data_IF_357715886958
#
_entry.id   IF_357715886958
#
_cell.length_a   1.000
_cell.length_b   1.000
_cell.length_c   1.000
_cell.angle_alpha   90.00
_cell.angle_beta   90.00
_cell.angle_gamma   90.00
#
_symmetry.space_group_name_H-M   'P 1'
#
loop_
_entity.id
_entity.type
_entity.pdbx_description
1 polymer ?
#
# COMPACT_ATOMS: atom_id res chain seq x y z
N UNK A 1 -1.55 -5.45 11.10
CA UNK A 1 -2.48 -5.04 11.56
C UNK A 1 -3.40 -4.08 10.97
N UNK A 2 -4.18 -3.54 10.91
CA UNK A 2 -5.33 -2.58 10.21
C UNK A 2 -5.39 -1.04 11.48
N UNK A 3 -5.53 0.06 11.14
CA UNK A 3 -5.89 1.07 11.78
C UNK A 3 -6.91 1.61 10.96
N UNK A 4 -7.80 1.77 11.86
CA UNK A 4 -9.72 2.48 11.67
C UNK A 4 -9.23 3.81 11.89
N UNK A 5 -8.62 4.48 12.37
CA UNK A 5 -8.52 5.65 13.49
C UNK A 5 -8.78 7.09 11.98
N UNK A 6 -7.98 6.70 10.90
CA UNK A 6 -8.44 7.68 9.93
C UNK A 6 -9.28 7.81 8.89
N UNK A 7 -10.21 6.43 9.20
CA UNK A 7 -11.46 6.44 8.61
C UNK A 7 -12.36 7.43 8.92
N UNK A 8 -13.11 8.09 8.12
CA UNK A 8 -14.27 9.28 8.34
C UNK A 8 -15.49 8.58 8.55
N UNK A 9 -16.45 8.72 9.75
CA UNK A 9 -16.10 10.04 10.83
C UNK A 9 -14.93 9.95 11.42
N UNK A 10 -13.69 10.99 11.55
CA UNK A 10 -13.22 10.45 12.34
C UNK A 10 -13.33 11.03 13.68
N UNK A 11 -12.98 10.33 14.81
CA UNK A 11 -12.42 11.06 16.44
C UNK A 11 -11.48 10.69 16.65
N UNK A 12 -11.10 12.09 17.24
CA UNK A 12 -9.79 12.29 18.52
C UNK A 12 -9.99 12.35 19.53
N UNK A 13 -9.13 10.82 19.39
CA UNK A 13 -8.78 10.32 21.64
C UNK A 13 -8.19 11.38 22.38
N UNK A 14 -8.53 11.14 23.06
CA UNK A 14 -7.80 12.14 25.01
C UNK A 14 -6.60 12.03 24.48
N UNK A 15 -6.03 10.96 24.35
CA UNK A 15 -4.60 10.24 24.35
C UNK A 15 -3.42 11.12 23.12
N UNK A 16 -4.39 11.35 22.06
CA UNK A 16 -3.90 12.71 21.11
C UNK A 16 -2.70 13.22 21.55
N UNK A 17 -1.81 13.59 21.10
CA UNK A 17 -1.38 14.67 21.78
C UNK A 17 -0.67 15.93 20.42
N UNK A 18 -1.58 15.62 19.51
CA UNK A 18 -1.46 16.63 18.47
C UNK A 18 -3.18 17.40 18.07
N UNK A 19 -3.26 18.16 18.29
CA UNK A 19 -4.52 19.35 18.03
C UNK A 19 -3.91 20.37 17.18
N UNK A 20 -4.71 20.20 16.31
CA UNK A 20 -4.58 21.17 14.99
C UNK A 20 -6.37 21.62 14.64
N UNK A 21 -6.75 22.53 13.73
CA UNK A 21 -7.72 23.39 13.79
C UNK A 21 -8.71 22.33 12.82
N UNK A 22 -7.83 21.18 12.18
CA UNK A 22 -9.03 20.23 11.39
C UNK A 22 -8.68 18.72 12.15
N UNK A 23 -9.61 18.17 12.42
CA UNK A 23 -10.04 17.42 13.56
C UNK A 23 -9.20 16.14 12.62
N UNK A 24 -9.09 15.77 10.75
CA UNK A 24 -8.86 14.77 10.43
C UNK A 24 -7.11 14.95 10.58
N UNK A 25 -6.76 16.03 10.46
CA UNK A 25 -5.37 16.39 10.52
C UNK A 25 -4.78 15.94 11.51
N UNK A 26 -5.40 16.09 12.82
CA UNK A 26 -5.20 15.80 14.11
C UNK A 26 -5.08 14.22 14.17
N UNK A 27 -5.68 13.35 13.81
CA UNK A 27 -5.79 12.00 14.17
C UNK A 27 -5.02 11.58 12.75
N UNK A 28 -4.99 12.20 11.63
CA UNK A 28 -3.37 11.50 11.14
C UNK A 28 -2.21 11.82 11.93
N UNK A 29 -2.32 13.42 12.37
CA UNK A 29 -0.64 13.26 12.48
C UNK A 29 -0.64 12.15 13.90
N UNK A 30 -1.58 12.38 14.80
CA UNK A 30 -1.79 11.24 15.87
C UNK A 30 -1.36 9.32 15.64
N UNK A 31 -1.83 9.30 14.86
CA UNK A 31 -1.95 7.59 14.11
C UNK A 31 -0.35 7.52 13.28
N UNK A 32 -0.03 8.39 12.43
CA UNK A 32 1.34 8.32 12.20
C UNK A 32 2.53 8.82 13.46
N UNK A 33 2.11 9.16 14.53
CA UNK A 33 2.99 9.49 15.45
C UNK A 33 2.84 7.82 16.02
N UNK A 34 1.53 7.42 16.88
CA UNK A 34 2.07 5.89 17.04
C UNK A 34 2.46 5.15 16.16
N UNK A 35 2.32 4.79 14.73
CA UNK A 35 3.16 4.16 14.06
C UNK A 35 4.12 4.33 14.47
N UNK A 36 4.97 5.46 13.88
CA UNK A 36 6.57 5.67 13.91
C UNK A 36 7.23 5.11 15.86
N UNK A 37 6.95 5.27 16.86
CA UNK A 37 6.94 5.07 18.00
C UNK A 37 6.98 3.09 17.75
N UNK A 38 5.99 2.89 17.36
CA UNK A 38 5.77 1.00 16.95
C UNK A 38 6.86 1.03 16.30
N UNK A 39 7.51 1.61 15.16
CA UNK A 39 8.63 0.99 14.22
C UNK A 39 9.89 1.51 15.03
N UNK A 40 10.08 2.57 15.97
CA UNK A 40 11.16 3.21 16.94
C UNK A 40 11.48 1.65 18.24
N UNK A 41 9.95 0.69 18.57
CA UNK A 41 10.20 0.54 19.22
C UNK A 41 10.84 -1.09 18.85
N UNK A 42 10.65 -1.31 17.77
CA UNK A 42 10.98 -2.31 17.08
C UNK A 42 12.27 -2.39 16.96
N UNK A 43 12.70 -1.40 16.49
CA UNK A 43 14.38 -1.14 15.98
C UNK A 43 14.65 -0.80 17.54
N UNK A 44 14.61 -0.66 18.51
CA UNK A 44 15.11 -0.57 19.89
C UNK A 44 15.33 -1.69 20.25
N UNK A 45 14.48 -2.68 19.92
CA UNK A 45 14.09 -4.11 20.79
C UNK A 45 14.82 -5.30 19.77
N UNK A 46 15.33 -4.90 18.39
CA UNK A 46 16.51 -5.52 17.86
C UNK A 46 15.44 -6.26 16.20
N UNK A 47 14.17 -6.08 16.87
CA UNK A 47 13.14 -6.89 15.72
C UNK A 47 13.30 -6.59 14.29
N UNK A 48 13.36 -4.94 14.24
CA UNK A 48 14.12 -5.24 12.58
C UNK A 48 14.91 -6.12 12.00
N UNK A 49 16.00 -6.51 12.75
CA UNK A 49 17.21 -6.94 12.69
C UNK A 49 16.72 -9.04 11.47
N UNK A 50 15.55 -9.37 11.98
CA UNK A 50 15.10 -11.03 11.95
C UNK A 50 13.25 -10.73 11.17
N UNK A 51 12.81 -9.26 11.05
CA UNK A 51 11.63 -8.91 11.07
C UNK A 51 11.01 -8.14 9.79
N UNK A 52 10.52 -8.19 8.42
CA UNK A 52 10.50 -7.44 7.61
C UNK A 52 8.62 -6.77 8.11
N UNK A 53 8.74 -5.52 7.59
CA UNK A 53 7.30 -4.42 8.41
C UNK A 53 7.33 -3.63 7.16
N UNK A 54 6.15 -3.60 6.87
CA UNK A 54 5.41 -3.35 5.62
C UNK A 54 4.34 -2.28 6.07
N UNK A 55 4.18 -0.82 5.77
CA UNK A 55 3.40 0.24 6.25
C UNK A 55 2.50 0.58 4.74
N UNK A 56 1.49 0.61 4.92
CA UNK A 56 1.06 1.19 3.66
C UNK A 56 -0.24 1.16 3.91
N UNK A 57 -0.72 2.40 3.06
CA UNK A 57 -2.31 3.10 2.88
C UNK A 57 -3.02 2.14 2.14
N UNK A 58 -4.46 1.74 2.12
CA UNK A 58 -5.36 0.85 1.49
C UNK A 58 -5.38 1.36 0.35
N UNK A 59 -5.89 2.33 0.44
CA UNK A 59 -6.68 3.10 -0.97
C UNK A 59 -6.20 5.07 -0.57
N UNK A 60 -6.59 5.12 -1.82
CA UNK A 60 -6.66 7.03 -1.97
C UNK A 60 -7.78 7.06 -0.84
N UNK A 61 -7.88 8.60 -0.28
CA UNK A 61 -8.78 9.07 0.24
C UNK A 61 -9.57 9.25 -0.55
N UNK A 62 -11.09 8.81 -0.38
CA UNK A 62 -12.46 9.47 -0.77
C UNK A 62 -12.59 10.89 -0.89
N UNK A 63 -12.70 11.45 -1.88
CA UNK A 63 -12.60 13.12 -1.99
C UNK A 63 -14.42 13.11 -2.09
N UNK A 64 -15.00 13.79 -1.38
CA UNK A 64 -16.32 14.65 -1.87
C UNK A 64 -16.47 16.14 -1.43
N UNK A 65 -17.24 17.20 -2.02
CA UNK A 65 -17.21 18.47 -1.90
C UNK A 65 -17.01 18.50 0.22
N UNK A 66 -16.56 18.68 0.28
CA UNK A 66 -16.77 19.71 2.00
C UNK A 66 -15.70 18.35 2.52
N UNK A 67 -15.14 17.38 2.14
CA UNK A 67 -14.29 16.78 2.91
C UNK A 67 -12.93 17.31 3.52
N UNK A 68 -12.09 16.99 4.23
CA UNK A 68 -10.97 17.45 4.35
C UNK A 68 -9.75 17.35 3.47
N UNK A 69 -9.30 18.36 3.94
CA UNK A 69 -8.38 18.29 2.02
C UNK A 69 -8.76 18.52 0.62
N UNK A 70 -10.32 18.37 0.77
CA UNK A 70 -10.58 18.32 -0.87
C UNK A 70 -9.94 19.05 -1.78
N UNK A 71 -9.83 20.68 -1.04
CA UNK A 71 -9.08 21.78 -1.80
C UNK A 71 -7.50 21.32 -2.03
N UNK A 72 -6.97 20.49 -1.51
CA UNK A 72 -5.67 20.23 -1.99
C UNK A 72 -5.60 19.09 -2.67
N UNK A 73 -6.79 18.10 -2.85
CA UNK A 73 -6.27 16.66 -3.43
C UNK A 73 -6.94 16.42 -4.34
N UNK A 74 -8.23 16.99 -4.54
CA UNK A 74 -9.09 16.71 -5.56
C UNK A 74 -8.88 16.90 -7.27
N UNK A 75 -8.37 17.54 -7.35
CA UNK A 75 -7.47 17.78 -9.12
C UNK A 75 -6.25 17.57 -8.88
N UNK A 76 -5.43 16.94 -7.57
CA UNK A 76 -3.85 16.62 -7.87
C UNK A 76 -3.68 15.49 -8.13
N UNK A 77 -3.04 15.81 -9.79
CA UNK A 77 -2.61 14.99 -10.76
C UNK A 77 -1.92 13.86 -10.18
N UNK A 78 -1.35 13.49 -9.30
CA UNK A 78 -0.29 12.49 -8.63
C UNK A 78 -0.59 12.53 -7.40
N UNK A 79 -1.97 12.06 -6.94
CA UNK A 79 -2.18 11.63 -5.56
C UNK A 79 -2.18 9.88 -5.20
N UNK A 80 -0.97 9.90 -4.05
CA UNK A 80 -0.25 8.37 -4.05
C UNK A 80 -1.13 8.25 -2.32
N UNK A 81 -0.56 6.75 -2.08
CA UNK A 81 -0.98 6.38 -0.60
C UNK A 81 0.76 6.48 -0.07
N UNK A 82 0.95 6.20 1.30
CA UNK A 82 1.98 6.08 1.65
C UNK A 82 2.17 4.47 1.95
N UNK A 83 3.54 4.20 1.18
CA UNK A 83 4.17 3.31 1.50
C UNK A 83 5.65 3.04 1.85
N UNK A 84 6.03 2.54 2.73
CA UNK A 84 6.94 1.91 3.25
C UNK A 84 7.37 0.17 3.60
N UNK A 85 8.59 -0.36 2.96
CA UNK A 85 8.98 -1.80 3.72
C UNK A 85 10.47 -1.36 4.26
N UNK A 86 10.33 -2.25 5.47
CA UNK A 86 12.16 -3.04 5.79
C UNK A 86 11.84 -4.17 6.02
N UNK A 87 13.05 -4.36 5.87
CA UNK A 87 13.94 -5.78 5.18
C UNK A 87 14.88 -5.70 6.23
N UNK A 88 14.97 -7.44 6.91
CA UNK A 88 16.25 -7.48 7.59
C UNK A 88 17.55 -7.24 6.92
N UNK A 89 18.79 -6.80 6.99
CA UNK A 89 19.76 -6.57 6.07
C UNK A 89 19.98 -5.90 5.24
N UNK A 90 18.74 -5.29 4.43
CA UNK A 90 18.89 -4.16 3.21
C UNK A 90 18.45 -2.95 3.52
N UNK A 91 19.31 -1.61 3.38
CA UNK A 91 18.84 -0.77 3.42
C UNK A 91 17.58 0.12 3.28
N UNK A 92 17.11 0.71 4.08
CA UNK A 92 15.88 1.82 4.04
C UNK A 92 15.50 2.87 2.59
N UNK A 93 16.86 2.81 2.21
CA UNK A 93 16.95 4.07 1.67
C UNK A 93 16.67 3.17 0.14
N UNK A 94 16.46 2.40 -0.43
CA UNK A 94 15.70 2.06 -1.89
C UNK A 94 14.49 2.01 -2.33
N UNK A 95 14.93 3.16 -3.25
CA UNK A 95 13.70 3.39 -4.05
C UNK A 95 12.73 2.16 -4.27
N UNK A 96 11.53 2.48 -3.82
CA UNK A 96 10.37 2.09 -4.37
C UNK A 96 10.07 2.12 -5.46
N UNK A 97 9.54 1.75 -6.76
CA UNK A 97 9.28 1.96 -8.24
C UNK A 97 8.04 2.98 -7.69
N UNK A 98 7.82 3.98 -8.23
CA UNK A 98 7.04 5.05 -8.38
C UNK A 98 5.70 4.38 -9.69
N UNK A 99 4.62 5.16 -9.32
CA UNK A 99 3.19 4.98 -10.46
C UNK A 99 3.07 3.25 -10.11
N UNK A 100 3.46 2.51 -9.57
CA UNK A 100 2.98 1.31 -9.22
C UNK A 100 1.55 1.29 -7.92
N UNK A 101 0.79 0.54 -8.44
CA UNK A 101 -0.98 0.60 -7.72
C UNK A 101 -1.08 -0.75 -6.76
N UNK A 102 -1.83 -1.32 -6.45
CA UNK A 102 -2.02 -1.86 -5.15
C UNK A 102 -1.67 -3.22 -5.87
N UNK A 103 -1.92 -3.55 -7.10
CA UNK A 103 -1.84 -5.33 -7.38
C UNK A 103 -0.28 -5.09 -6.93
N UNK A 104 0.91 -4.62 -7.08
CA UNK A 104 2.18 -5.16 -6.83
C UNK A 104 2.47 -4.92 -5.72
N UNK A 105 1.42 -4.78 -4.22
CA UNK A 105 2.08 -4.97 -3.11
C UNK A 105 2.04 -6.61 -2.81
N UNK A 106 1.20 -7.79 -3.36
CA UNK A 106 0.72 -8.80 -3.48
C UNK A 106 2.56 -9.53 -4.14
N UNK A 107 3.04 -8.89 -5.28
CA UNK A 107 4.51 -9.55 -5.03
C UNK A 107 5.12 -9.03 -4.12
N UNK A 108 5.36 -7.89 -3.54
CA UNK A 108 6.02 -6.99 -2.77
C UNK A 108 6.12 -7.62 -1.58
N UNK A 109 5.22 -7.99 -0.87
CA UNK A 109 4.82 -9.25 0.25
C UNK A 109 5.24 -10.42 0.38
N UNK A 110 5.34 -10.76 -0.52
CA UNK A 110 6.22 -12.39 -0.78
C UNK A 110 7.39 -12.08 -0.62
N UNK A 111 7.80 -11.09 -1.51
CA UNK A 111 9.77 -10.85 -1.60
C UNK A 111 10.29 -10.88 -0.42
N UNK A 112 9.25 -9.14 0.60
CA UNK A 112 9.24 -9.19 1.84
C UNK A 112 9.35 -10.05 2.92
N UNK A 113 8.64 -11.09 2.86
CA UNK A 113 8.13 -12.74 3.37
C UNK A 113 9.64 -13.29 3.65
N UNK A 114 10.32 -13.39 2.36
CA UNK A 114 11.81 -13.82 2.11
C UNK A 114 11.47 -15.11 1.16
N UNK A 115 10.08 -14.78 0.22
CA UNK A 115 9.92 -15.88 -0.70
C UNK A 115 10.52 -15.33 -2.09
N UNK A 116 10.96 -16.25 -3.15
CA UNK A 116 11.38 -15.90 -4.13
C UNK A 116 10.20 -15.67 -5.15
N UNK A 117 10.28 -14.79 -5.72
CA UNK A 117 9.08 -14.43 -7.25
C UNK A 117 9.85 -14.28 -8.02
N UNK A 118 9.14 -15.68 -9.17
CA UNK A 118 10.05 -15.39 -10.47
C UNK A 118 9.89 -14.00 -11.00
N UNK A 119 11.09 -13.09 -11.98
CA UNK A 119 10.96 -11.85 -12.10
C UNK A 119 10.33 -10.43 -11.52
N UNK A 120 10.12 -11.04 -10.04
CA UNK A 120 9.14 -10.01 -9.03
C UNK A 120 8.02 -9.87 -9.63
N UNK A 121 7.25 -10.91 -10.08
CA UNK A 121 5.80 -10.66 -10.63
C UNK A 121 4.79 -12.13 -10.61
N UNK A 122 3.80 -11.47 -9.25
CA UNK A 122 2.76 -12.47 -8.92
C UNK A 122 1.28 -11.52 -9.15
N UNK A 123 0.71 -12.84 -10.31
CA UNK A 123 -1.18 -12.48 -9.91
C UNK A 123 -0.73 -11.46 -11.33
N UNK A 124 -1.44 -9.78 -11.49
CA UNK A 124 -1.56 -8.92 -11.99
C UNK A 124 -0.26 -8.04 -11.68
N UNK A 125 0.71 -8.30 -10.95
CA UNK A 125 1.61 -7.14 -10.23
C UNK A 125 2.89 -7.98 -10.26
N UNK A 126 3.84 -6.26 -10.57
CA UNK A 126 4.84 -6.55 -10.10
C UNK A 126 5.43 -5.75 -9.27
N UNK A 127 6.20 -6.82 -8.19
CA UNK A 127 6.81 -5.81 -7.01
C UNK A 127 7.60 -4.27 -7.02
N UNK A 128 7.23 -3.44 -6.16
CA UNK A 128 7.21 -2.34 -6.18
C UNK A 128 8.90 -1.89 -5.76
N UNK A 129 9.76 -2.62 -5.90
CA UNK A 129 11.37 -3.36 -5.28
C UNK A 129 11.90 -2.87 -7.02
N UNK A 130 11.01 -3.76 -8.29
CA UNK A 130 11.67 -3.60 -9.42
C UNK A 130 11.54 -2.22 -9.79
N UNK A 131 12.46 -2.02 -10.46
CA UNK A 131 12.60 -0.70 -11.09
C UNK A 131 11.49 -0.33 -12.24
N UNK A 132 11.50 -1.73 -13.62
CA UNK A 132 10.53 -1.82 -14.20
C UNK A 132 9.54 -3.02 -13.89
N UNK A 133 8.55 -3.23 -14.34
CA UNK A 133 8.32 -4.34 -14.71
C UNK A 133 8.67 -5.35 -15.62
N UNK A 134 8.80 -6.62 -15.69
CA UNK A 134 9.18 -7.16 -16.84
C UNK A 134 8.22 -7.67 -17.67
N UNK A 135 8.96 -7.68 -18.79
CA UNK A 135 8.15 -7.86 -20.24
C UNK A 135 6.95 -8.88 -20.01
N UNK A 136 5.85 -9.00 -20.71
CA UNK A 136 5.23 -9.43 -20.60
C UNK A 136 4.32 -9.35 -19.57
N UNK A 137 4.78 -9.00 -18.22
CA UNK A 137 3.85 -8.40 -17.40
C UNK A 137 2.58 -7.50 -17.64
N UNK A 138 1.41 -7.87 -17.27
CA UNK A 138 0.28 -6.76 -17.39
C UNK A 138 0.42 -5.54 -16.61
N UNK A 139 1.55 -5.22 -16.05
CA UNK A 139 2.06 -3.73 -15.65
C UNK A 139 3.20 -3.02 -16.45
N UNK A 140 3.69 -3.96 -17.59
CA UNK A 140 4.35 -3.34 -18.42
C UNK A 140 3.40 -3.30 -19.74
N UNK A 141 2.04 -3.36 -19.84
CA UNK A 141 1.33 -2.93 -20.83
C UNK A 141 1.29 -1.65 -21.41
N UNK A 142 0.62 -0.89 -22.46
CA UNK A 142 -0.05 0.57 -22.51
C UNK A 142 -0.51 0.85 -21.83
N UNK A 143 -0.69 1.73 -20.95
CA UNK A 143 -1.36 2.08 -19.85
C UNK A 143 -2.89 2.65 -20.23
N UNK A 144 -3.32 2.48 -21.61
CA UNK A 144 -4.73 2.11 -21.41
C UNK A 144 -5.13 0.81 -21.68
N UNK A 145 -4.55 0.03 -22.64
CA UNK A 145 -5.01 -1.18 -22.20
C UNK A 145 -5.01 -1.83 -21.07
N UNK A 146 -4.12 -1.59 -19.56
CA UNK A 146 -3.74 -1.85 -18.13
C UNK A 146 -4.84 -1.47 -18.12
N UNK A 147 -5.40 0.18 -18.14
CA UNK A 147 -6.80 0.32 -17.50
C UNK A 147 -7.95 -0.25 -18.19
N UNK A 148 -7.97 -0.38 -19.37
CA UNK A 148 -9.21 -1.54 -19.32
C UNK A 148 -9.19 -3.00 -18.83
N UNK A 149 -7.81 -3.91 -18.79
CA UNK A 149 -7.61 -4.96 -18.43
C UNK A 149 -8.03 -4.69 -16.30
N UNK A 150 -7.92 -3.73 -15.94
CA UNK A 150 -8.07 -3.71 -14.35
C UNK A 150 -9.76 -3.08 -14.72
N UNK A 151 -10.20 -2.58 -15.34
CA UNK A 151 -11.51 -2.17 -15.49
C UNK A 151 -12.82 -3.71 -15.67
N UNK A 152 -11.93 -4.52 -16.24
CA UNK A 152 -12.85 -5.88 -16.97
C UNK A 152 -13.29 -6.40 -16.23
N UNK A 153 -14.45 -7.16 -16.55
CA UNK A 153 -15.40 -7.98 -15.54
C UNK A 153 -15.18 -9.19 -15.95
N UNK A 154 -14.20 -10.04 -15.43
CA UNK A 154 -14.14 -11.25 -15.66
C UNK A 154 -14.88 -12.52 -14.91
N UNK A 155 -16.17 -12.83 -15.49
CA UNK A 155 -16.91 -13.97 -14.55
C UNK A 155 -16.09 -15.04 -14.24
N UNK A 156 -15.15 -15.42 -15.32
CA UNK A 156 -14.47 -16.90 -15.18
C UNK A 156 -13.61 -16.81 -13.99
N UNK A 157 -13.15 -15.39 -14.06
CA UNK A 157 -11.89 -15.41 -13.08
C UNK A 157 -12.32 -15.13 -11.85
N UNK A 158 -13.78 -14.77 -12.08
CA UNK A 158 -14.18 -14.74 -10.03
C UNK A 158 -14.67 -16.23 -10.33
N UNK A 159 -15.32 -16.55 -10.88
CA UNK A 159 -15.72 -18.28 -10.61
C UNK A 159 -14.26 -19.10 -10.15
N UNK A 160 -13.13 -19.15 -10.77
CA UNK A 160 -11.77 -20.02 -10.79
C UNK A 160 -11.39 -19.30 -8.91
N UNK A 161 -11.65 -18.00 -8.89
CA UNK A 161 -10.72 -17.44 -7.47
C UNK A 161 -11.96 -18.07 -6.47
N UNK A 162 -13.04 -18.13 -6.61
CA UNK A 162 -13.69 -18.45 -5.52
C UNK A 162 -14.42 -19.75 -5.75
N UNK A 163 -13.90 -20.56 -6.51
CA UNK A 163 -13.83 -22.58 -6.49
C UNK A 163 -12.49 -22.65 -5.99
N UNK A 164 -12.28 -23.06 -4.93
CA UNK A 164 -11.12 -23.65 -4.59
C UNK A 164 -10.93 -25.15 -5.23
N UNK A 165 -11.85 -25.23 -5.59
CA UNK A 165 -11.86 -27.37 -5.96
C UNK A 165 -10.76 -27.82 -7.54
N UNK A 166 -10.59 -26.24 -7.86
CA UNK A 166 -9.64 -26.26 -9.23
C UNK A 166 -8.39 -26.16 -9.04
N UNK A 167 -7.91 -27.15 -8.88
CA UNK A 167 -6.19 -27.25 -8.87
C UNK A 167 -5.10 -26.11 -9.68
N UNK A 168 -5.26 -25.06 -9.37
CA UNK A 168 -4.62 -23.68 -10.24
C UNK A 168 -3.15 -25.17 -10.86
N UNK A 169 -3.12 -25.33 -12.57
CA UNK A 169 -1.96 -26.28 -13.17
C UNK A 169 -0.97 -25.12 -13.22
#
# INVERSE_FOLDING_TARGET
MLTLDTHEPVHVYDSCGVDTQNQVTSVFACSMTQVAGFIEHMKARGYLEDTSVVVMGDHLKHMSAGDAFHEQLDHHPNRTIFNRVWIPGESSDQPLRAGADQLSMYPTLLEAAGLSVHDGAAGLGTSVRRQEPPQGAAQAMDPEEYAQLLESRSAEFYTRAWNPQDPVR
#
